data_IF_457412580427
#
_entry.id   IF_457412580427
#
_cell.length_a   1.000
_cell.length_b   1.000
_cell.length_c   1.000
_cell.angle_alpha   90.00
_cell.angle_beta   90.00
_cell.angle_gamma   90.00
#
_symmetry.space_group_name_H-M   'P 1'
#
loop_
_entity.id
_entity.type
_entity.pdbx_description
1 polymer ?
#
# COMPACT_ATOMS: atom_id res chain seq x y z
N UNK A 1 54.80 -0.16 -19.77
CA UNK A 1 53.76 -0.21 -18.80
C UNK A 1 54.36 -0.51 -16.78
N UNK A 2 54.31 0.68 -16.37
CA UNK A 2 55.10 0.77 -15.31
C UNK A 2 54.37 0.49 -14.21
N UNK A 3 53.50 -0.65 -13.97
CA UNK A 3 52.91 -1.02 -12.48
C UNK A 3 53.19 -2.80 -12.82
N UNK A 4 53.53 -3.49 -11.39
CA UNK A 4 53.82 -4.56 -11.47
C UNK A 4 52.42 -5.39 -10.28
N UNK A 5 51.61 -4.69 -9.98
CA UNK A 5 50.73 -5.54 -9.49
C UNK A 5 49.21 -4.64 -9.38
N UNK A 6 47.61 -4.63 -8.67
CA UNK A 6 46.85 -3.99 -8.71
C UNK A 6 46.21 -4.08 -7.19
N UNK A 7 45.71 -3.28 -6.45
CA UNK A 7 44.59 -3.48 -5.24
C UNK A 7 44.13 -3.86 -5.39
N UNK A 8 43.53 -4.67 -3.82
CA UNK A 8 42.85 -6.10 -3.65
C UNK A 8 41.17 -5.08 -4.26
N UNK A 9 41.23 -4.09 -3.75
CA UNK A 9 39.43 -3.50 -3.66
C UNK A 9 38.73 -2.62 -4.74
N UNK A 10 40.02 -1.92 -5.39
CA UNK A 10 39.33 -0.95 -6.21
C UNK A 10 40.50 -1.21 -7.49
N UNK A 11 41.10 -2.27 -7.71
CA UNK A 11 41.76 -2.60 -9.17
C UNK A 11 43.31 -1.54 -9.05
N UNK A 12 43.44 -0.49 -8.53
CA UNK A 12 44.20 0.90 -8.73
C UNK A 12 45.78 0.10 -9.01
N UNK A 13 46.71 0.75 -10.24
CA UNK A 13 47.70 -0.22 -10.37
C UNK A 13 48.97 0.34 -9.32
N UNK A 14 49.87 -0.33 -8.76
CA UNK A 14 50.75 -0.30 -8.19
C UNK A 14 51.88 -0.09 -8.49
N UNK A 15 52.77 1.35 -8.75
CA UNK A 15 54.13 1.88 -9.61
C UNK A 15 55.40 1.25 -8.90
N UNK A 16 56.34 0.63 -9.89
CA UNK A 16 57.63 0.67 -9.51
C UNK A 16 58.31 1.65 -8.82
N UNK A 17 58.91 2.02 -7.66
CA UNK A 17 60.12 3.32 -7.66
C UNK A 17 60.94 3.77 -8.79
N UNK A 18 61.28 2.65 -9.67
CA UNK A 18 62.15 2.77 -10.70
C UNK A 18 61.50 3.29 -12.24
N UNK A 19 60.00 3.30 -11.98
CA UNK A 19 59.43 4.15 -12.84
C UNK A 19 58.56 4.85 -12.83
N UNK A 20 58.30 6.05 -12.30
CA UNK A 20 57.30 6.95 -11.69
C UNK A 20 56.07 7.01 -12.36
N UNK A 21 54.92 7.23 -11.62
CA UNK A 21 53.43 7.32 -12.99
C UNK A 21 53.86 8.41 -13.23
N UNK A 22 53.15 8.50 -14.75
CA UNK A 22 53.00 9.52 -15.71
C UNK A 22 51.54 10.30 -15.31
N UNK A 23 51.66 11.18 -15.77
CA UNK A 23 50.52 12.26 -15.86
C UNK A 23 49.02 11.28 -16.32
N UNK A 24 49.45 10.10 -17.48
CA UNK A 24 48.15 9.70 -18.33
C UNK A 24 48.09 8.58 -17.09
N UNK A 25 48.59 8.11 -16.30
CA UNK A 25 48.03 6.95 -15.10
C UNK A 25 46.91 7.43 -14.62
N UNK A 26 47.81 9.15 -13.84
CA UNK A 26 46.74 9.50 -13.00
C UNK A 26 44.90 9.66 -13.69
N UNK A 27 45.24 9.93 -14.62
CA UNK A 27 44.10 10.87 -15.60
C UNK A 27 43.12 8.92 -15.67
N UNK A 28 43.76 7.87 -15.79
CA UNK A 28 43.46 6.60 -16.04
C UNK A 28 42.74 6.12 -14.58
N UNK A 29 43.33 6.88 -13.42
CA UNK A 29 43.04 6.04 -12.21
C UNK A 29 41.75 6.85 -11.81
N UNK A 30 41.95 8.16 -12.04
CA UNK A 30 40.41 9.50 -11.77
C UNK A 30 39.42 8.71 -12.90
N UNK A 31 39.62 8.69 -13.92
CA UNK A 31 38.42 8.03 -14.76
C UNK A 31 38.13 6.71 -14.05
N UNK A 32 38.70 6.08 -13.97
CA UNK A 32 38.20 4.60 -13.22
C UNK A 32 37.31 4.45 -11.80
N UNK A 33 37.96 5.74 -11.23
CA UNK A 33 37.09 6.42 -9.89
C UNK A 33 36.09 6.97 -10.01
N UNK A 34 35.74 7.66 -11.28
CA UNK A 34 34.44 8.36 -11.55
C UNK A 34 33.72 7.16 -11.90
N UNK A 35 34.21 6.36 -12.94
CA UNK A 35 33.26 4.98 -13.14
C UNK A 35 32.88 4.14 -12.02
N UNK A 36 33.68 3.79 -10.81
CA UNK A 36 33.22 3.17 -10.03
C UNK A 36 31.89 3.82 -9.06
N UNK A 37 32.21 4.90 -8.81
CA UNK A 37 31.27 6.07 -8.36
C UNK A 37 29.70 6.11 -9.11
N UNK A 38 29.75 6.00 -10.26
CA UNK A 38 28.38 5.81 -11.22
C UNK A 38 27.91 4.54 -10.95
N UNK A 39 28.66 3.28 -10.62
CA UNK A 39 28.02 2.20 -10.30
C UNK A 39 27.62 1.66 -8.73
N UNK A 40 27.20 3.27 -7.77
CA UNK A 40 26.93 2.70 -6.38
C UNK A 40 25.29 3.11 -6.75
N UNK A 41 25.27 2.25 -6.10
CA UNK A 41 23.47 2.13 -5.96
C UNK A 41 23.04 3.46 -5.02
N UNK A 42 24.37 4.43 -4.69
CA UNK A 42 24.33 5.60 -3.63
C UNK A 42 24.11 6.85 -4.79
N UNK A 43 23.55 6.80 -6.04
CA UNK A 43 23.34 8.12 -6.90
C UNK A 43 22.14 8.32 -6.15
N UNK A 44 22.24 9.52 -4.58
CA UNK A 44 21.13 9.93 -4.32
C UNK A 44 21.00 11.54 -4.88
N UNK A 45 20.13 11.30 -5.79
CA UNK A 45 19.82 12.57 -6.03
C UNK A 45 18.19 13.14 -5.82
N UNK A 46 18.66 14.48 -5.45
CA UNK A 46 17.31 15.24 -5.07
C UNK A 46 16.62 15.63 -6.38
N UNK A 47 15.38 15.47 -6.67
CA UNK A 47 14.35 15.74 -7.46
C UNK A 47 14.01 17.44 -6.87
N UNK A 48 14.04 18.23 -7.90
CA UNK A 48 13.49 19.25 -8.09
C UNK A 48 12.21 19.59 -8.78
N UNK A 49 12.47 19.74 -9.87
CA UNK A 49 10.96 19.51 -10.70
C UNK A 49 10.87 18.34 -12.20
N UNK A 50 11.65 17.93 -11.78
CA UNK A 50 12.19 16.67 -13.21
C UNK A 50 10.50 15.79 -13.24
N UNK A 51 10.25 15.28 -14.05
CA UNK A 51 9.24 14.37 -14.46
C UNK A 51 9.97 13.42 -14.35
N UNK A 52 9.24 12.33 -13.68
CA UNK A 52 9.41 10.77 -13.12
C UNK A 52 9.51 10.14 -14.91
N UNK A 53 8.92 10.25 -15.62
CA UNK A 53 8.57 9.90 -16.86
C UNK A 53 10.16 9.83 -17.59
N UNK A 54 11.51 10.56 -16.94
CA UNK A 54 12.80 10.74 -17.39
C UNK A 54 13.74 10.34 -16.66
N UNK A 55 12.97 9.66 -15.56
CA UNK A 55 13.73 8.75 -14.98
C UNK A 55 14.31 7.19 -15.07
N UNK A 56 14.96 7.10 -15.93
CA UNK A 56 15.09 5.43 -16.37
C UNK A 56 16.84 4.93 -15.81
N UNK A 57 17.07 5.76 -15.14
CA UNK A 57 18.92 4.99 -14.61
C UNK A 57 18.30 4.75 -13.43
N UNK A 58 19.06 2.91 -13.04
CA UNK A 58 19.17 2.90 -11.83
C UNK A 58 19.37 3.91 -10.49
N UNK A 59 19.10 4.40 -9.81
CA UNK A 59 19.13 4.86 -8.50
C UNK A 59 18.02 5.16 -7.50
N UNK A 60 18.49 5.86 -6.25
CA UNK A 60 17.46 6.03 -5.23
C UNK A 60 17.45 7.72 -5.51
N UNK A 61 16.04 8.46 -5.56
CA UNK A 61 16.08 9.85 -6.04
C UNK A 61 15.14 10.35 -4.76
N UNK A 62 15.14 11.49 -3.96
CA UNK A 62 14.45 11.98 -2.92
C UNK A 62 13.41 13.29 -3.47
N UNK A 63 12.34 13.28 -3.77
CA UNK A 63 11.42 14.26 -3.72
C UNK A 63 11.20 14.80 -2.66
N UNK A 64 11.83 15.95 -1.95
CA UNK A 64 11.65 16.93 -0.65
C UNK A 64 10.57 17.48 -0.57
N UNK A 65 9.91 18.30 -1.59
CA UNK A 65 8.99 18.65 -1.55
C UNK A 65 7.01 18.27 -2.03
N UNK A 66 6.43 18.09 -1.40
CA UNK A 66 4.76 17.69 -1.56
C UNK A 66 4.55 18.26 -2.68
N UNK A 67 4.75 19.80 -3.10
CA UNK A 67 4.20 21.14 -3.91
C UNK A 67 5.23 20.56 -5.39
N UNK A 68 5.85 19.71 -5.28
CA UNK A 68 6.74 19.46 -6.51
C UNK A 68 6.40 17.91 -7.09
N UNK A 69 5.92 17.24 -5.89
CA UNK A 69 5.01 15.65 -6.71
C UNK A 69 3.49 16.04 -7.21
N UNK A 70 3.95 16.54 -8.65
CA UNK A 70 2.74 16.65 -9.36
C UNK A 70 2.13 15.59 -10.25
N UNK A 71 1.17 15.54 -10.57
CA UNK A 71 0.53 14.50 -11.43
C UNK A 71 1.02 14.85 -13.00
N UNK A 72 1.17 16.16 -13.17
CA UNK A 72 1.60 16.58 -14.59
C UNK A 72 3.03 16.33 -14.64
N UNK A 73 3.72 15.89 -13.83
CA UNK A 73 5.09 15.28 -13.61
C UNK A 73 5.16 13.99 -13.25
N UNK A 74 3.96 12.88 -13.85
CA UNK A 74 4.04 12.16 -13.47
C UNK A 74 4.36 11.19 -12.15
N UNK A 75 4.04 11.99 -11.10
CA UNK A 75 3.94 11.51 -9.79
C UNK A 75 2.54 10.63 -9.31
N UNK A 76 2.62 9.69 -9.10
CA UNK A 76 1.71 8.44 -8.73
C UNK A 76 -0.46 9.49 -7.50
N UNK A 77 0.88 10.17 -6.95
CA UNK A 77 0.17 10.63 -6.40
C UNK A 77 0.63 11.99 -5.50
N UNK A 78 -0.09 13.04 -5.36
CA UNK A 78 0.47 14.24 -4.81
C UNK A 78 1.35 14.55 -3.07
N UNK A 79 2.48 14.09 -3.16
CA UNK A 79 2.60 13.22 -1.60
C UNK A 79 4.61 13.76 -2.35
N UNK A 80 5.32 14.59 -1.42
CA UNK A 80 6.63 13.81 -1.51
C UNK A 80 6.97 12.31 -0.72
N UNK A 81 8.44 12.18 -1.12
CA UNK A 81 8.63 10.43 -1.48
C UNK A 81 9.79 10.44 -1.40
N UNK A 82 10.15 8.81 -1.84
CA UNK A 82 11.54 8.24 -2.08
C UNK A 82 11.35 7.74 -3.03
N UNK A 83 11.83 7.85 -4.39
CA UNK A 83 11.53 7.27 -5.96
C UNK A 83 12.94 5.98 -5.70
N UNK A 84 12.51 4.54 -5.69
CA UNK A 84 13.81 3.70 -6.56
C UNK A 84 13.45 3.19 -8.15
N UNK A 85 14.87 3.49 -8.99
CA UNK A 85 14.34 3.24 -9.80
C UNK A 85 15.67 2.08 -10.58
N UNK A 86 15.20 1.15 -10.89
CA UNK A 86 15.78 0.45 -11.43
C UNK A 86 15.68 0.06 -13.15
N UNK A 87 17.37 0.54 -13.71
CA UNK A 87 16.80 0.95 -15.35
C UNK A 87 17.47 -0.28 -15.98
N UNK A 88 17.18 -0.55 -16.75
CA UNK A 88 18.23 -1.82 -17.79
C UNK A 88 17.85 -0.99 -18.93
N UNK A 89 18.58 -1.89 -20.30
CA UNK A 89 18.15 -1.53 -21.68
C UNK A 89 16.71 -1.66 -22.22
N UNK A 90 15.87 -0.48 -22.12
CA UNK A 90 14.67 -0.77 -22.21
C UNK A 90 13.83 -1.29 -22.28
N UNK A 91 14.32 -0.88 -20.59
CA UNK A 91 13.10 -1.10 -19.43
C UNK A 91 13.27 -0.27 -18.16
N UNK A 92 12.60 -0.06 -17.34
CA UNK A 92 12.71 0.80 -16.44
C UNK A 92 11.51 0.37 -15.16
N UNK A 93 11.93 0.11 -13.96
CA UNK A 93 10.70 -0.36 -12.66
C UNK A 93 11.21 0.99 -11.50
N UNK A 94 10.01 1.13 -11.81
CA UNK A 94 9.94 2.62 -10.50
C UNK A 94 9.20 2.27 -9.45
N UNK A 95 9.72 2.35 -7.84
CA UNK A 95 8.59 2.22 -6.49
C UNK A 95 8.89 3.61 -6.25
N UNK A 96 7.93 4.10 -5.81
CA UNK A 96 7.64 5.40 -4.99
C UNK A 96 7.17 4.91 -3.63
N UNK A 97 8.42 4.99 -3.01
CA UNK A 97 7.65 5.93 -0.94
C UNK A 97 6.88 7.13 -0.77
N UNK A 98 5.68 7.23 -0.65
CA UNK A 98 4.92 8.53 0.02
C UNK A 98 5.15 8.81 1.80
N UNK A 99 5.69 9.86 1.80
CA UNK A 99 6.30 10.44 3.05
C UNK A 99 5.12 10.08 4.21
N UNK A 100 3.84 10.25 3.33
CA UNK A 100 2.75 11.08 4.92
C UNK A 100 1.56 9.39 4.61
N UNK A 101 1.54 8.18 4.24
CA UNK A 101 0.84 7.56 4.28
C UNK A 101 1.44 5.80 4.22
N UNK A 102 2.91 5.85 3.81
CA UNK A 102 3.40 4.79 4.00
C UNK A 102 2.81 3.63 2.47
N UNK A 103 2.36 4.10 1.93
CA UNK A 103 1.83 3.74 0.32
C UNK A 103 3.13 3.64 -0.40
N UNK A 104 3.44 2.47 -0.94
CA UNK A 104 4.25 2.35 -1.90
C UNK A 104 3.58 1.90 -3.16
N UNK A 105 4.07 2.79 -4.57
CA UNK A 105 3.05 2.72 -5.97
C UNK A 105 4.81 2.27 -6.59
N UNK A 106 4.04 1.04 -7.70
CA UNK A 106 5.22 1.07 -8.79
C UNK A 106 4.41 1.20 -10.29
N UNK A 107 5.33 1.14 -11.08
CA UNK A 107 4.86 1.35 -12.03
C UNK A 107 6.43 0.47 -13.11
N UNK A 108 6.01 0.27 -14.29
CA UNK A 108 7.07 -0.19 -15.15
C UNK A 108 7.15 0.46 -17.05
N UNK A 109 8.28 0.91 -17.11
CA UNK A 109 8.74 1.03 -18.66
C UNK A 109 8.91 -0.35 -19.31
N UNK A 110 8.57 -0.48 -20.20
CA UNK A 110 9.02 -1.13 -21.38
C UNK A 110 8.69 -0.92 -22.63
N UNK A 111 9.94 -0.95 -23.23
CA UNK A 111 9.89 -0.55 -25.40
C UNK A 111 9.52 1.20 -25.50
N UNK A 112 8.95 1.62 -24.57
CA UNK A 112 8.47 3.14 -25.17
C UNK A 112 7.61 3.18 -24.57
N UNK A 113 6.76 2.42 -23.85
CA UNK A 113 5.69 2.95 -22.81
C UNK A 113 5.40 2.43 -21.32
N UNK A 114 5.18 3.68 -20.42
CA UNK A 114 4.93 3.37 -19.20
C UNK A 114 3.75 2.70 -19.08
N UNK A 115 3.40 2.06 -18.06
CA UNK A 115 2.51 1.73 -17.15
C UNK A 115 2.17 2.62 -16.04
N UNK A 116 0.84 2.50 -16.33
CA UNK A 116 -0.13 3.14 -15.30
C UNK A 116 0.49 2.43 -13.86
N UNK A 117 0.19 3.75 -12.56
CA UNK A 117 0.41 3.49 -11.72
C UNK A 117 -0.06 2.71 -10.34
N UNK A 118 0.22 1.34 -10.13
CA UNK A 118 -0.44 0.27 -9.23
C UNK A 118 0.16 0.78 -8.10
N UNK A 119 -0.85 0.40 -6.81
CA UNK A 119 -0.95 1.40 -5.38
C UNK A 119 -0.74 -0.14 -4.52
N UNK A 120 0.98 -0.24 -4.07
CA UNK A 120 1.51 -1.63 -3.39
C UNK A 120 0.38 -1.43 -1.96
N UNK A 121 -0.73 -1.16 -1.86
CA UNK A 121 -1.12 -1.44 -0.70
C UNK A 121 -0.51 -1.43 0.42
N UNK A 122 -0.86 -0.59 1.89
CA UNK A 122 0.09 -0.99 2.61
C UNK A 122 -0.79 -2.43 3.42
N UNK A 123 -0.67 -3.35 4.39
CA UNK A 123 -0.96 -4.72 4.89
C UNK A 123 -2.01 -4.21 5.57
N UNK A 124 -3.19 -5.77 5.59
CA UNK A 124 -4.42 -5.52 6.29
C UNK A 124 -4.57 -4.81 7.66
N UNK A 125 -5.42 -3.83 7.77
CA UNK A 125 -5.83 -3.06 8.76
C UNK A 125 -6.76 -3.85 9.57
N UNK A 126 -6.82 -3.51 10.80
CA UNK A 126 -7.65 -4.00 11.50
C UNK A 126 -8.15 -2.95 12.88
N UNK A 127 -9.42 -3.62 13.27
CA UNK A 127 -9.77 -2.40 14.65
C UNK A 127 -11.11 -2.87 15.38
N UNK A 128 -11.40 -2.15 16.43
CA UNK A 128 -12.75 -2.78 17.22
C UNK A 128 -12.83 -1.24 18.25
N UNK A 129 -14.42 -1.00 18.27
CA UNK A 129 -14.95 -0.83 18.94
C UNK A 129 -16.48 -1.01 19.72
N UNK A 130 -17.45 -0.51 20.24
CA UNK A 130 -18.19 -1.07 21.26
C UNK A 130 -19.34 -1.36 20.33
N UNK A 131 -19.18 -1.71 18.72
CA UNK A 131 -20.23 -2.21 18.20
C UNK A 131 -19.44 -3.07 17.05
N UNK A 132 -18.21 -3.29 17.61
CA UNK A 132 -17.93 -5.03 17.16
C UNK A 132 -16.09 -4.58 16.47
N UNK A 133 -16.18 -5.59 15.65
CA UNK A 133 -14.43 -5.31 14.76
C UNK A 133 -14.25 -5.12 13.31
N UNK A 134 -13.53 -4.98 12.77
CA UNK A 134 -13.65 -4.81 11.29
C UNK A 134 -11.92 -5.04 11.08
N UNK A 135 -12.50 -5.48 9.87
CA UNK A 135 -10.99 -5.92 8.94
C UNK A 135 -10.80 -5.12 7.54
N UNK A 136 -9.69 -4.17 6.72
CA UNK A 136 -9.99 -3.54 5.99
C UNK A 136 -8.99 -4.14 5.32
N UNK A 137 -8.98 -4.80 3.69
CA UNK A 137 -8.25 -5.46 2.91
C UNK A 137 -7.37 -4.08 2.10
N UNK A 138 -6.29 -3.57 1.64
CA UNK A 138 -5.81 -3.30 0.22
C UNK A 138 -6.46 -2.94 -0.75
N UNK A 139 -7.34 -3.94 -0.80
CA UNK A 139 -8.05 -4.33 -2.33
C UNK A 139 -9.61 -3.52 -2.21
N UNK A 140 -9.71 -2.99 -1.34
CA UNK A 140 -11.00 -1.92 -0.38
C UNK A 140 -11.65 -2.78 0.04
N UNK A 141 -11.85 -4.51 0.12
CA UNK A 141 -12.43 -5.13 0.74
C UNK A 141 -12.59 -5.01 2.60
N UNK A 142 -13.89 -4.33 2.77
CA UNK A 142 -14.10 -4.79 4.12
C UNK A 142 -14.99 -5.77 4.92
N UNK A 143 -14.35 -6.52 6.12
CA UNK A 143 -15.05 -7.40 6.91
C UNK A 143 -15.50 -6.86 8.55
N UNK A 144 -16.90 -6.38 8.63
CA UNK A 144 -17.25 -6.00 10.03
C UNK A 144 -17.86 -7.50 10.59
N UNK A 145 -17.58 -7.82 11.75
CA UNK A 145 -18.01 -8.77 13.08
C UNK A 145 -18.66 -8.04 13.77
N UNK A 146 -19.91 -8.68 14.31
CA UNK A 146 -20.59 -8.44 15.89
C UNK A 146 -21.10 -9.11 16.38
N UNK A 147 -20.92 -9.30 17.64
CA UNK A 147 -21.73 -10.48 18.67
C UNK A 147 -21.99 -9.06 19.48
N UNK A 148 -23.78 -9.37 19.67
CA UNK A 148 -24.39 -9.04 20.61
C UNK A 148 -25.26 -9.42 21.29
N UNK A 149 -26.11 -8.91 22.33
CA UNK A 149 -27.34 -9.38 22.98
C UNK A 149 -28.21 -8.43 23.54
N UNK A 150 -29.25 -8.63 22.69
CA UNK A 150 -30.28 -7.59 22.62
C UNK A 150 -31.67 -8.02 23.29
N UNK A 151 -32.79 -7.20 23.77
CA UNK A 151 -34.09 -7.63 23.51
C UNK A 151 -34.70 -7.20 22.41
N UNK A 152 -35.85 -7.78 21.81
CA UNK A 152 -36.49 -7.33 20.92
C UNK A 152 -37.47 -6.85 21.17
N UNK A 153 -37.31 -5.36 20.96
CA UNK A 153 -38.57 -4.91 21.99
C UNK A 153 -40.35 -4.20 20.52
N UNK A 154 -39.88 -4.32 19.63
CA UNK A 154 -41.26 -4.66 18.91
C UNK A 154 -40.48 -5.82 17.46
N UNK A 155 -41.75 -5.20 16.53
CA UNK A 155 -41.40 -5.96 15.22
C UNK A 155 -40.75 -4.98 14.10
N UNK A 156 -40.25 -3.95 14.17
CA UNK A 156 -39.51 -2.95 13.63
C UNK A 156 -38.26 -3.07 13.01
N UNK A 157 -37.28 -4.57 13.98
CA UNK A 157 -36.08 -5.44 14.49
C UNK A 157 -35.60 -3.77 15.14
N UNK A 158 -34.21 -4.83 15.39
CA UNK A 158 -33.11 -4.40 15.76
C UNK A 158 -32.03 -3.63 15.63
N UNK A 159 -31.98 -2.06 15.13
CA UNK A 159 -31.12 -1.19 14.37
C UNK A 159 -30.05 -1.95 15.34
N UNK A 160 -28.71 -2.48 14.29
CA UNK A 160 -27.39 -2.37 15.12
C UNK A 160 -26.10 -1.85 13.76
N UNK A 161 -25.42 -0.86 14.63
CA UNK A 161 -24.64 0.03 13.81
C UNK A 161 -23.23 -1.07 13.91
N UNK A 162 -22.93 -0.42 12.51
CA UNK A 162 -21.41 -1.16 11.95
C UNK A 162 -20.25 -0.34 13.08
N UNK A 163 -19.14 -1.45 13.01
CA UNK A 163 -18.07 -0.73 13.86
C UNK A 163 -17.31 0.37 12.91
N UNK A 164 -17.62 0.07 11.16
CA UNK A 164 -16.96 0.77 10.66
C UNK A 164 -18.03 1.09 9.32
N UNK A 165 -18.45 2.32 8.94
CA UNK A 165 -19.00 2.21 7.59
C UNK A 165 -18.74 1.99 6.27
N UNK A 166 -19.64 0.85 5.71
CA UNK A 166 -19.13 0.82 3.92
C UNK A 166 -19.56 1.91 3.17
N UNK A 167 -18.51 2.29 2.10
CA UNK A 167 -18.60 3.12 1.21
C UNK A 167 -19.86 2.67 0.26
N UNK A 168 -20.86 2.03 0.21
CA UNK A 168 -22.07 1.88 -0.72
C UNK A 168 -22.74 0.81 0.25
N UNK A 169 -24.00 0.72 -0.45
CA UNK A 169 -24.89 -0.64 0.27
C UNK A 169 -24.94 -1.70 -0.60
N UNK A 170 -23.69 -2.10 -1.37
CA UNK A 170 -23.49 -3.30 -2.27
C UNK A 170 -22.48 -3.87 -1.20
N UNK A 171 -23.05 -4.74 -0.66
CA UNK A 171 -22.42 -5.27 0.82
C UNK A 171 -23.29 -6.56 0.99
N UNK A 172 -22.37 -7.58 1.14
CA UNK A 172 -23.31 -9.01 1.88
C UNK A 172 -23.29 -8.70 3.11
N UNK A 173 -24.66 -9.45 3.52
CA UNK A 173 -24.55 -9.62 5.16
C UNK A 173 -25.16 -10.69 5.66
N UNK A 174 -24.85 -11.61 6.85
CA UNK A 174 -25.30 -12.59 7.41
C UNK A 174 -25.31 -12.40 8.81
N UNK A 175 -26.65 -12.22 9.48
CA UNK A 175 -27.08 -12.55 10.72
C UNK A 175 -27.26 -13.95 11.13
N UNK A 176 -26.35 -14.70 12.35
CA UNK A 176 -26.82 -16.06 12.97
C UNK A 176 -27.18 -15.30 14.43
N UNK A 177 -28.77 -16.07 14.54
CA UNK A 177 -28.91 -16.37 16.11
C UNK A 177 -28.34 -17.66 16.90
N UNK A 178 -27.53 -17.51 18.42
CA UNK A 178 -27.15 -18.60 18.71
C UNK A 178 -28.30 -18.70 19.76
N UNK A 179 -29.03 -17.71 20.31
CA UNK A 179 -29.78 -17.82 21.31
C UNK A 179 -31.17 -16.74 21.21
N UNK A 180 -32.36 -17.24 21.33
CA UNK A 180 -33.09 -18.49 21.22
C UNK A 180 -32.83 -19.88 20.32
N UNK A 181 -32.50 -20.88 20.86
CA UNK A 181 -32.42 -21.77 19.48
C UNK A 181 -33.46 -22.44 18.64
N UNK A 182 -34.59 -21.60 19.09
CA UNK A 182 -36.07 -21.89 18.32
C UNK A 182 -35.98 -20.53 17.55
N UNK A 183 -35.27 -19.95 17.32
CA UNK A 183 -35.07 -18.50 16.58
C UNK A 183 -34.80 -18.52 15.34
N UNK A 184 -35.14 -17.85 14.47
CA UNK A 184 -34.46 -17.34 12.98
C UNK A 184 -33.80 -15.77 12.95
N UNK A 185 -33.23 -15.68 11.95
CA UNK A 185 -33.00 -14.06 12.16
C UNK A 185 -32.46 -13.77 10.63
N UNK A 186 -33.16 -12.44 10.29
CA UNK A 186 -32.95 -11.74 8.67
C UNK A 186 -32.13 -10.08 9.29
N UNK A 187 -31.03 -10.23 8.32
CA UNK A 187 -30.30 -8.38 8.30
C UNK A 187 -30.48 -7.72 7.05
N UNK A 188 -30.73 -6.34 6.93
CA UNK A 188 -31.23 -5.94 5.97
C UNK A 188 -29.96 -5.20 5.13
N UNK A 189 -29.49 -4.89 3.55
CA UNK A 189 -28.40 -4.49 3.45
C UNK A 189 -28.24 -3.14 2.86
N UNK A 190 -28.86 -2.10 3.45
CA UNK A 190 -29.99 -0.48 2.87
C UNK A 190 -29.15 0.52 3.71
N UNK A 191 -28.12 -0.11 3.69
CA UNK A 191 -27.50 1.37 4.77
C UNK A 191 -26.30 1.00 5.01
N UNK A 192 -25.47 1.88 4.77
CA UNK A 192 -23.96 2.29 5.59
C UNK A 192 -23.65 1.94 6.33
N UNK A 193 -24.26 2.51 7.50
CA UNK A 193 -24.01 2.52 8.80
C UNK A 193 -24.15 2.06 9.53
N UNK A 194 -25.12 1.16 9.35
CA UNK A 194 -25.88 0.78 10.34
C UNK A 194 -26.77 -1.14 9.45
N UNK A 195 -27.25 -1.88 9.92
CA UNK A 195 -28.38 -2.57 9.61
C UNK A 195 -29.51 -2.70 10.57
N UNK A 196 -30.68 -3.51 9.95
CA UNK A 196 -31.83 -3.46 10.41
C UNK A 196 -31.90 -5.43 10.68
N UNK A 197 -32.33 -6.01 11.81
CA UNK A 197 -32.19 -7.10 12.24
C UNK A 197 -33.64 -7.44 12.62
N UNK A 198 -33.81 -8.37 12.43
CA UNK A 198 -35.13 -9.12 12.29
C UNK A 198 -35.40 -10.48 13.07
N UNK A 199 -36.19 -10.62 13.85
CA UNK A 199 -36.14 -12.52 14.81
C UNK A 199 -36.90 -12.90 14.97
N UNK A 200 -37.74 -14.05 14.10
CA UNK A 200 -38.81 -14.83 13.98
C UNK A 200 -38.55 -16.61 14.46
N UNK A 201 -39.87 -16.66 15.64
CA UNK A 201 -39.88 -18.09 15.89
C UNK A 201 -40.09 -18.68 14.79
N UNK A 202 -39.59 -19.88 15.15
CA UNK A 202 -40.00 -21.43 13.85
C UNK A 202 -41.04 -21.44 12.87
N UNK A 203 -42.25 -20.65 13.08
CA UNK A 203 -43.47 -20.17 13.07
C UNK A 203 -43.64 -19.25 12.10
N UNK A 204 -42.65 -18.15 11.78
CA UNK A 204 -42.71 -16.78 10.95
C UNK A 204 -43.04 -16.02 11.99
N UNK A 205 -43.39 -16.01 13.15
CA UNK A 205 -44.31 -14.80 14.07
C UNK A 205 -42.80 -14.03 14.67
N UNK A 206 -43.02 -12.81 15.17
CA UNK A 206 -41.96 -11.91 15.71
C UNK A 206 -42.31 -12.61 17.40
N UNK A 207 -40.85 -12.74 17.53
CA UNK A 207 -40.24 -12.51 18.98
C UNK A 207 -40.20 -11.47 19.74
N UNK A 208 -40.77 -10.85 19.44
CA UNK A 208 -40.96 -9.33 20.81
C UNK A 208 -40.86 -10.01 22.45
N UNK A 209 -40.38 -9.20 22.48
CA UNK A 209 -39.98 -9.40 24.39
C UNK A 209 -39.21 -10.52 24.79
N UNK A 210 -38.32 -10.93 23.95
CA UNK A 210 -37.41 -11.68 23.81
C UNK A 210 -35.77 -11.22 23.64
N UNK A 211 -35.30 -12.02 24.64
CA UNK A 211 -33.41 -11.47 25.01
C UNK A 211 -33.00 -12.55 23.51
N UNK A 212 -32.15 -12.18 22.69
CA UNK A 212 -31.40 -12.84 21.72
C UNK A 212 -29.66 -12.67 21.82
N UNK A 213 -29.22 -13.68 21.27
CA UNK A 213 -27.78 -13.47 21.44
C UNK A 213 -27.66 -13.95 19.93
N UNK A 214 -26.51 -12.95 19.17
CA UNK A 214 -26.49 -13.42 17.82
C UNK A 214 -25.16 -12.61 17.29
N UNK A 215 -24.71 -13.06 15.89
CA UNK A 215 -23.34 -12.80 15.47
C UNK A 215 -23.81 -12.60 14.27
N UNK A 216 -23.22 -10.62 13.59
CA UNK A 216 -23.34 -10.58 12.14
C UNK A 216 -22.33 -10.69 11.61
N UNK A 217 -21.94 -11.28 10.25
CA UNK A 217 -20.73 -10.90 9.60
C UNK A 217 -21.67 -9.72 8.29
N UNK A 218 -21.16 -8.93 7.85
CA UNK A 218 -20.81 -8.43 6.46
C UNK A 218 -19.81 -7.75 6.13
N UNK A 219 -19.64 -7.85 4.64
CA UNK A 219 -18.47 -8.09 3.91
C UNK A 219 -19.12 -6.90 2.53
N UNK A 220 -18.11 -5.69 2.50
CA UNK A 220 -18.22 -5.14 1.42
C UNK A 220 -17.04 -4.11 1.08
N UNK A 221 -17.27 -2.76 0.90
CA UNK A 221 -16.04 -1.94 0.55
C UNK A 221 -16.04 -0.86 1.21
N UNK A 222 -15.17 -0.40 1.73
CA UNK A 222 -14.37 0.54 2.75
C UNK A 222 -14.01 1.74 1.81
N UNK A 223 -14.20 1.49 0.38
CA UNK A 223 -13.38 2.67 -0.26
C UNK A 223 -13.92 2.26 -1.69
#
# INVERSE_FOLDING_TARGET
>A
MSYNSSTENLGLPQWILSDPPQMSDFNSAFSAIDAAFDKTLAYKQDLTTEDLDDIQITGIYVQNYTSNATTDRHYPVKASGCLMCIGGENKAYQYYICQNEGCIWMRRYNSKSWSDWDQIYPSVTSGSNDNGSWIKYPDGTMICTIRRTDQVLDTEGIVVHFPQPFADTNYAITANVLLPYNCVCAADGNYTVSTNVWFYNLKGESTVDKWVDYTIIAIGRWK
#
